data_IF_216115901614
#
_entry.id   IF_216115901614
#
_cell.length_a   1.000
_cell.length_b   1.000
_cell.length_c   1.000
_cell.angle_alpha   90.00
_cell.angle_beta   90.00
_cell.angle_gamma   90.00
#
_symmetry.space_group_name_H-M   'P 1'
#
loop_
_entity.id
_entity.type
_entity.pdbx_description
1 polymer ?
#
# COMPACT_ATOMS: atom_id res chain seq x y z
N UNK A 1 15.99 -3.13 7.89
CA UNK A 1 14.31 -2.93 8.43
C UNK A 1 13.98 -3.99 9.24
N UNK A 2 14.18 -5.58 8.71
CA UNK A 2 13.99 -6.69 9.35
C UNK A 2 14.67 -7.08 10.85
N UNK A 3 16.02 -6.82 10.74
CA UNK A 3 16.86 -7.01 12.22
C UNK A 3 16.71 -5.92 12.87
N UNK A 4 16.09 -4.50 12.78
CA UNK A 4 15.87 -3.59 13.72
C UNK A 4 14.39 -4.00 14.35
N UNK A 5 13.64 -4.79 13.45
CA UNK A 5 12.36 -5.17 14.12
C UNK A 5 11.91 -6.25 15.13
N UNK A 6 13.45 -7.26 14.67
CA UNK A 6 13.20 -8.48 15.26
C UNK A 6 14.11 -7.71 17.02
N UNK A 7 14.65 -6.69 16.76
CA UNK A 7 15.51 -6.22 18.33
C UNK A 7 14.26 -5.77 18.75
N UNK A 8 13.19 -5.58 18.30
CA UNK A 8 11.77 -4.46 19.36
C UNK A 8 11.31 -6.57 20.31
N UNK A 9 11.56 -7.32 20.28
CA UNK A 9 11.26 -8.42 20.49
C UNK A 9 9.76 -8.72 20.81
N UNK A 10 8.87 -8.56 19.64
CA UNK A 10 7.63 -8.44 19.94
C UNK A 10 6.68 -9.85 20.04
N UNK A 11 6.04 -9.52 21.45
CA UNK A 11 5.13 -11.43 21.39
C UNK A 11 4.23 -11.22 19.97
N UNK A 12 4.09 -12.42 19.19
CA UNK A 12 3.59 -12.63 18.38
C UNK A 12 3.25 -12.21 17.03
N UNK A 13 4.91 -12.02 16.82
CA UNK A 13 5.32 -11.16 15.49
C UNK A 13 6.24 -12.29 15.00
N UNK A 14 5.87 -12.23 13.66
CA UNK A 14 6.27 -13.32 12.81
C UNK A 14 6.87 -11.98 11.67
N UNK A 15 8.27 -11.94 11.24
CA UNK A 15 8.90 -11.09 10.06
C UNK A 15 9.06 -12.42 8.92
N UNK A 16 8.63 -11.53 7.86
CA UNK A 16 9.28 -12.24 6.77
C UNK A 16 10.21 -10.84 5.93
N UNK A 17 11.16 -11.98 5.09
CA UNK A 17 11.19 -11.13 3.96
C UNK A 17 10.65 -11.54 2.73
N UNK A 18 10.01 -10.19 1.83
CA UNK A 18 9.16 -10.61 1.10
C UNK A 18 8.56 -8.93 0.02
N UNK A 19 8.76 -9.45 -1.05
CA UNK A 19 8.38 -8.47 -2.07
C UNK A 19 6.63 -8.54 -2.16
N UNK A 20 6.30 -7.68 -2.03
CA UNK A 20 4.62 -6.50 -1.93
C UNK A 20 4.10 -7.15 -3.57
N UNK A 21 4.53 -7.25 -4.60
CA UNK A 21 4.47 -8.13 -5.51
C UNK A 21 4.11 -9.02 -5.66
N UNK A 22 5.05 -9.64 -5.10
CA UNK A 22 5.14 -11.31 -4.94
C UNK A 22 5.09 -11.91 -3.82
N UNK A 23 3.94 -12.07 -2.87
CA UNK A 23 4.01 -12.34 -1.56
C UNK A 23 4.17 -13.99 -1.27
N UNK A 24 5.11 -13.94 -0.65
CA UNK A 24 5.29 -15.73 -0.07
C UNK A 24 4.57 -16.37 0.82
N UNK A 25 3.22 -16.00 0.58
CA UNK A 25 2.26 -16.45 1.10
C UNK A 25 0.96 -17.11 0.53
N UNK A 26 0.39 -18.05 1.17
CA UNK A 26 -0.88 -18.57 0.39
C UNK A 26 -2.13 -17.47 0.10
N UNK A 27 -2.87 -18.04 -1.00
CA UNK A 27 -4.51 -17.65 -1.09
C UNK A 27 -5.10 -17.65 0.30
N UNK A 28 -5.81 -16.46 0.33
CA UNK A 28 -6.51 -16.24 1.36
C UNK A 28 -6.26 -16.81 2.86
N UNK A 29 -4.93 -15.94 3.47
CA UNK A 29 -4.28 -16.48 5.02
C UNK A 29 -5.08 -15.25 5.59
N UNK A 30 -4.67 -14.51 5.03
CA UNK A 30 -5.38 -12.96 6.10
C UNK A 30 -6.52 -12.19 6.44
N UNK A 31 -6.72 -11.90 7.86
CA UNK A 31 -8.48 -11.48 7.99
C UNK A 31 -8.06 -9.90 7.64
N UNK A 32 -6.56 -9.17 8.06
CA UNK A 32 -6.70 -8.20 7.44
C UNK A 32 -4.90 -7.81 7.05
N UNK A 33 -4.89 -6.67 5.84
CA UNK A 33 -3.72 -6.30 5.81
C UNK A 33 -3.53 -4.85 5.81
N UNK A 34 -3.04 -4.67 5.76
CA UNK A 34 -2.13 -2.73 6.43
C UNK A 34 -0.57 -2.99 5.83
N UNK A 35 -1.37 -1.78 4.82
CA UNK A 35 0.37 -1.05 3.79
C UNK A 35 0.11 0.41 4.26
N UNK A 36 1.02 0.67 4.53
CA UNK A 36 1.57 2.06 5.37
C UNK A 36 2.65 2.67 5.02
N UNK A 37 2.65 4.15 4.30
CA UNK A 37 3.89 4.44 4.22
C UNK A 37 4.84 3.15 3.02
N UNK A 38 4.55 3.07 2.17
CA UNK A 38 5.45 2.00 1.46
C UNK A 38 4.71 1.63 0.24
N UNK A 39 3.88 2.05 -0.27
CA UNK A 39 2.71 2.09 -2.07
C UNK A 39 3.17 3.11 -2.73
N UNK A 40 4.33 4.01 -2.53
CA UNK A 40 4.58 5.15 -3.42
C UNK A 40 5.63 4.52 -4.12
N UNK A 41 6.24 3.11 -3.22
CA UNK A 41 8.16 2.71 -4.03
C UNK A 41 7.59 1.51 -4.86
N UNK A 42 6.28 1.25 -5.21
CA UNK A 42 6.36 -0.31 -5.64
C UNK A 42 6.21 0.43 -7.43
N UNK A 43 7.20 -0.86 -7.75
CA UNK A 43 7.20 -0.15 -9.65
C UNK A 43 5.63 -1.01 -10.82
N UNK A 44 5.32 -1.93 -9.65
CA UNK A 44 4.26 -2.50 -10.82
C UNK A 44 2.59 -2.17 -9.25
N UNK A 45 2.43 -1.49 -8.76
CA UNK A 45 1.68 -0.96 -7.79
C UNK A 45 0.47 -2.05 -7.64
N UNK A 46 -0.25 -2.05 -9.20
CA UNK A 46 -1.67 -2.54 -9.45
C UNK A 46 -1.39 -4.76 -9.49
N UNK A 47 0.27 -4.68 -9.69
CA UNK A 47 0.62 -6.40 -9.20
C UNK A 47 0.86 -6.26 -7.09
N UNK A 48 1.08 -5.36 -6.76
CA UNK A 48 1.02 -5.46 -5.27
C UNK A 48 -0.43 -5.63 -4.83
N UNK A 49 -1.46 -4.69 -5.86
CA UNK A 49 -3.11 -4.99 -5.06
C UNK A 49 -3.53 -5.98 -5.63
N UNK A 50 -3.12 -6.91 -7.03
CA UNK A 50 -3.12 -7.93 -7.06
C UNK A 50 -2.85 -9.16 -5.73
N UNK A 51 -2.12 -9.24 -5.42
CA UNK A 51 -1.25 -9.90 -4.49
C UNK A 51 -1.79 -10.12 -2.99
N UNK A 52 -2.28 -8.11 -2.96
CA UNK A 52 -3.32 -7.93 -1.43
C UNK A 52 -4.64 -8.85 -1.63
N UNK A 53 -4.73 -8.66 -2.52
CA UNK A 53 -6.63 -9.39 -2.62
C UNK A 53 -5.97 -10.65 -2.76
N UNK A 54 -5.11 -11.16 -3.16
CA UNK A 54 -5.09 -12.81 -3.77
C UNK A 54 -4.61 -13.41 -1.66
N UNK A 55 -4.15 -13.16 -1.10
CA UNK A 55 -3.85 -13.33 0.56
C UNK A 55 -4.53 -12.94 1.35
N UNK A 56 -5.58 -12.50 0.99
CA UNK A 56 -7.14 -11.48 1.81
C UNK A 56 -8.15 -12.58 1.76
N UNK A 57 -8.37 -13.14 2.81
CA UNK A 57 -9.83 -13.99 2.50
C UNK A 57 -11.20 -13.13 2.11
N UNK A 58 -11.88 -13.75 1.89
CA UNK A 58 -13.07 -13.12 1.42
C UNK A 58 -13.84 -12.29 2.87
N UNK A 59 -14.38 -11.14 2.38
CA UNK A 59 -14.71 -10.53 3.09
C UNK A 59 -13.39 -9.63 4.16
N UNK A 60 -11.58 -10.10 3.87
CA UNK A 60 -11.35 -9.42 5.12
C UNK A 60 -10.88 -7.69 4.15
N UNK A 61 -9.93 -7.56 5.10
CA UNK A 61 -9.62 -5.65 5.10
C UNK A 61 -8.26 -5.46 4.21
N UNK A 62 -8.33 -4.37 3.52
CA UNK A 62 -7.02 -3.67 3.19
C UNK A 62 -7.37 -2.19 3.82
N UNK A 63 -6.18 -2.20 4.52
CA UNK A 63 -5.74 -0.61 5.36
C UNK A 63 -4.78 0.19 4.30
N UNK A 64 -4.98 0.51 3.89
CA UNK A 64 -3.74 1.68 2.49
C UNK A 64 -3.77 2.91 3.58
N UNK A 65 -2.96 3.65 4.04
CA UNK A 65 -2.36 4.71 4.47
C UNK A 65 -1.14 4.86 3.54
N UNK A 66 -0.78 5.89 3.39
CA UNK A 66 0.13 6.60 2.26
C UNK A 66 0.01 8.29 2.62
N UNK A 67 0.93 8.90 1.54
CA UNK A 67 0.97 10.26 1.72
C UNK A 67 0.36 10.74 0.13
N UNK A 68 -0.06 12.30 0.30
CA UNK A 68 -0.77 12.74 -0.77
C UNK A 68 -0.39 14.03 -0.85
N UNK A 69 0.00 14.66 -2.14
CA UNK A 69 0.00 16.06 -2.94
C UNK A 69 -0.96 16.81 -3.54
N UNK A 70 -1.32 18.00 -3.40
CA UNK A 70 -2.67 18.51 -4.18
C UNK A 70 -2.03 18.90 -5.69
N UNK A 71 -2.81 18.70 -6.12
CA UNK A 71 -2.72 19.32 -7.91
C UNK A 71 -2.22 20.66 -7.84
N UNK A 72 -1.70 21.30 -8.11
CA UNK A 72 -0.76 20.49 -9.46
C UNK A 72 0.68 20.46 -8.81
N UNK A 73 0.94 20.48 -7.38
CA UNK A 73 2.39 20.06 -6.76
C UNK A 73 2.85 18.56 -7.02
N UNK A 74 1.75 17.89 -6.86
CA UNK A 74 2.05 16.25 -6.98
C UNK A 74 2.58 15.85 -8.30
N UNK A 75 2.23 16.78 -9.83
CA UNK A 75 2.48 16.39 -10.86
C UNK A 75 4.11 17.01 -11.07
N UNK A 76 4.65 18.36 -10.53
CA UNK A 76 5.57 18.97 -10.27
C UNK A 76 6.89 17.38 -9.93
N UNK A 77 6.04 17.06 -8.31
CA UNK A 77 7.24 16.22 -7.85
C UNK A 77 7.18 15.12 -8.46
N UNK A 78 6.51 14.27 -8.50
CA UNK A 78 6.42 13.08 -9.85
C UNK A 78 7.52 13.32 -10.91
N UNK A 79 7.92 14.24 -11.43
CA UNK A 79 8.79 14.27 -12.16
C UNK A 79 10.12 14.13 -11.91
N UNK A 80 10.43 15.38 -10.47
CA UNK A 80 11.67 14.90 -10.39
C UNK A 80 12.05 13.91 -8.95
N UNK A 81 11.05 13.12 -8.34
CA UNK A 81 11.51 12.26 -7.56
C UNK A 81 11.90 11.20 -7.99
N UNK A 82 11.91 10.68 -9.16
CA UNK A 82 12.90 9.67 -9.63
C UNK A 82 14.46 10.04 -9.74
N UNK A 83 14.68 11.45 -9.58
CA UNK A 83 15.93 11.67 -9.44
C UNK A 83 16.34 12.11 -8.47
N UNK A 84 15.89 11.78 -7.20
CA UNK A 84 15.93 12.24 -5.72
C UNK A 84 16.75 11.04 -5.50
N UNK A 85 17.21 11.18 -4.10
CA UNK A 85 17.91 9.86 -3.42
C UNK A 85 16.81 8.47 -2.57
N UNK A 86 15.48 9.08 -2.82
CA UNK A 86 14.27 7.96 -2.29
C UNK A 86 13.78 6.96 -3.50
N UNK A 87 14.65 6.79 -4.69
CA UNK A 87 14.91 5.97 -5.53
C UNK A 87 12.91 6.25 -6.34
N UNK A 88 12.73 4.94 -6.83
CA UNK A 88 11.46 4.78 -8.13
C UNK A 88 10.40 5.31 -6.94
N UNK A 89 9.75 6.47 -6.47
CA UNK A 89 8.79 6.73 -5.88
C UNK A 89 7.72 7.61 -6.87
N UNK A 90 6.52 7.15 -6.78
CA UNK A 90 5.51 7.76 -7.29
C UNK A 90 4.04 7.73 -6.28
N UNK A 91 3.80 9.03 -6.10
CA UNK A 91 2.84 9.70 -5.25
C UNK A 91 1.39 10.11 -6.11
N UNK A 92 0.31 8.89 -5.48
CA UNK A 92 -0.97 8.68 -6.35
C UNK A 92 -1.96 9.82 -5.92
N UNK A 93 -2.83 9.66 -6.44
CA UNK A 93 -4.41 11.00 -6.66
C UNK A 93 -4.88 9.76 -5.79
N UNK A 94 -5.81 10.37 -5.35
CA UNK A 94 -7.19 9.36 -4.86
C UNK A 94 -7.74 8.74 -6.00
N UNK A 95 -7.90 9.39 -7.19
CA UNK A 95 -8.61 8.63 -8.32
C UNK A 95 -7.56 7.13 -8.47
N UNK A 96 -6.31 7.42 -8.57
CA UNK A 96 -5.57 5.85 -8.98
C UNK A 96 -5.60 5.11 -8.05
N UNK A 97 -5.73 5.42 -6.45
CA UNK A 97 -5.81 4.89 -6.12
C UNK A 97 -7.09 4.24 -6.11
N UNK A 98 -8.14 4.61 -6.06
CA UNK A 98 -9.69 4.02 -5.80
C UNK A 98 -9.57 2.81 -7.49
N UNK A 99 -8.93 3.52 -7.86
CA UNK A 99 -9.18 2.37 -9.58
C UNK A 99 -8.25 1.15 -9.15
N UNK A 100 -6.89 1.48 -8.99
CA UNK A 100 -6.43 0.20 -8.71
C UNK A 100 -6.83 -0.80 -7.82
N UNK A 101 -7.93 -0.16 -6.98
CA UNK A 101 -8.69 -1.09 -5.73
C UNK A 101 -9.83 -2.13 -6.19
N UNK A 102 -10.72 -1.28 -6.95
CA UNK A 102 -11.72 -1.27 -8.30
C UNK A 102 -11.24 -2.17 -9.01
N UNK A 103 -10.31 -2.16 -10.10
CA UNK A 103 -9.52 -3.09 -10.51
C UNK A 103 -9.60 -4.64 -10.37
N UNK A 104 -9.10 -4.61 -9.36
CA UNK A 104 -8.79 -6.04 -8.49
C UNK A 104 -10.11 -6.82 -7.48
N UNK A 105 -11.14 -5.62 -7.31
CA UNK A 105 -12.41 -6.45 -7.20
C UNK A 105 -12.43 -6.52 -5.50
N UNK A 106 -11.93 -5.55 -5.10
CA UNK A 106 -12.17 -5.21 -3.76
C UNK A 106 -13.54 -3.59 -3.50
N UNK A 107 -14.41 -4.07 -2.52
CA UNK A 107 -15.62 -3.00 -2.10
C UNK A 107 -15.58 -2.11 -1.28
N UNK A 108 -16.68 -1.75 -1.27
CA UNK A 108 -16.70 -0.84 0.16
C UNK A 108 -15.74 0.17 0.76
N UNK A 109 -15.00 0.52 -0.74
CA UNK A 109 -13.96 1.73 -0.46
C UNK A 109 -13.75 3.08 -0.10
N UNK A 110 -13.60 2.66 1.66
CA UNK A 110 -13.59 4.14 2.03
C UNK A 110 -12.23 5.40 1.88
N UNK A 111 -12.49 6.34 1.65
CA UNK A 111 -11.42 7.30 1.38
C UNK A 111 -11.20 8.59 2.77
N UNK A 112 -10.30 8.69 3.38
CA UNK A 112 -10.21 9.71 4.26
C UNK A 112 -9.37 10.61 3.89
N UNK A 113 -8.83 11.69 4.49
CA UNK A 113 -7.73 12.45 3.84
C UNK A 113 -7.15 12.35 5.90
N UNK A 114 -6.34 12.07 6.24
CA UNK A 114 -5.93 12.32 7.48
C UNK A 114 -5.32 13.40 8.00
N UNK A 115 -4.57 14.06 7.39
CA UNK A 115 -4.15 15.40 7.42
C UNK A 115 -3.64 16.48 5.81
N UNK A 116 -3.37 17.39 5.61
CA UNK A 116 -2.89 17.81 4.20
C UNK A 116 -2.10 17.46 3.52
N UNK A 117 -1.62 16.18 4.12
CA UNK A 117 -0.16 15.36 3.89
C UNK A 117 -0.44 13.64 3.17
N UNK A 118 -1.60 12.97 3.93
CA UNK A 118 -1.63 11.55 4.06
C UNK A 118 -3.03 11.41 4.22
N UNK A 119 -3.57 9.95 4.37
CA UNK A 119 -4.68 9.86 3.62
C UNK A 119 -4.61 8.35 3.99
N UNK A 120 -6.07 7.43 4.27
CA UNK A 120 -6.37 6.08 4.75
C UNK A 120 -7.21 6.05 3.68
N UNK A 121 -6.87 4.66 3.14
CA UNK A 121 -8.32 4.09 2.34
C UNK A 121 -8.60 2.83 3.50
N UNK A 122 -9.79 2.26 3.12
CA UNK A 122 -10.17 0.79 3.81
C UNK A 122 -10.75 1.01 2.57
N UNK A 123 -10.84 -0.93 2.60
CA UNK A 123 -11.65 -1.34 1.07
C UNK A 123 -11.57 -3.06 1.87
N UNK A 124 -12.73 -3.31 1.14
CA UNK A 124 -12.98 -4.80 1.52
C UNK A 124 -12.81 -5.39 0.42
N UNK A 125 -12.35 -6.60 0.70
CA UNK A 125 -12.57 -8.37 -0.82
C UNK A 125 -13.85 -8.59 -1.09
#
# INVERSE_FOLDING_TARGET
MLKQAEEKRMANVKLYLGDAEHLPFENAEFDVLICTDSFHHYPEPQRAIEEFYRVLQKDGYLLLADFVKPFPVRQLMNIFLPFSSEGDVKIYSRREIISFLRQNGFRDIQYQKINKSSYLTVAKK
#
